data_IF_261646526727
#
_entry.id   IF_261646526727
#
_cell.length_a   1.000
_cell.length_b   1.000
_cell.length_c   1.000
_cell.angle_alpha   90.00
_cell.angle_beta   90.00
_cell.angle_gamma   90.00
#
_symmetry.space_group_name_H-M   'P 1'
#
loop_
_entity.id
_entity.type
_entity.pdbx_description
1 polymer ?
#
# COMPACT_ATOMS: atom_id res chain seq x y z
N UNK A 1 5.09 25.73 6.86
CA UNK A 1 5.81 24.96 6.14
C UNK A 1 6.26 24.33 6.95
N UNK A 2 5.63 22.77 7.52
CA UNK A 2 6.17 21.57 8.21
C UNK A 2 6.28 20.60 6.84
N UNK A 3 7.41 20.24 6.82
CA UNK A 3 7.92 19.18 5.34
C UNK A 3 7.32 17.82 5.56
N UNK A 4 6.32 17.74 4.50
CA UNK A 4 6.20 16.27 4.60
C UNK A 4 6.76 15.58 3.58
N UNK A 5 7.93 15.44 4.77
CA UNK A 5 8.96 13.87 4.69
C UNK A 5 8.83 12.67 4.90
N UNK A 6 7.57 12.10 5.60
CA UNK A 6 7.90 10.93 6.51
C UNK A 6 6.88 9.97 6.62
N UNK A 7 5.82 10.41 5.41
CA UNK A 7 4.99 8.99 5.79
C UNK A 7 5.10 8.02 4.18
N UNK A 8 6.15 7.87 3.32
CA UNK A 8 6.73 7.07 2.80
C UNK A 8 7.80 6.65 2.83
N UNK A 9 8.85 7.50 3.57
CA UNK A 9 10.21 7.39 3.64
C UNK A 9 10.39 6.24 4.69
N UNK A 10 9.33 5.65 5.52
CA UNK A 10 9.03 4.70 6.08
C UNK A 10 8.34 3.46 5.54
N UNK A 11 8.39 3.00 4.24
CA UNK A 11 8.54 1.88 3.55
C UNK A 11 9.70 1.32 3.32
N UNK A 12 11.02 2.18 4.05
CA UNK A 12 12.36 1.76 4.18
C UNK A 12 12.96 1.98 2.74
N UNK A 13 14.24 2.28 2.44
CA UNK A 13 15.12 1.58 2.77
C UNK A 13 15.37 0.64 2.71
N UNK A 14 15.06 -0.33 1.63
CA UNK A 14 15.08 -1.78 1.38
C UNK A 14 16.36 -2.44 1.59
N UNK A 15 17.41 -1.92 2.39
CA UNK A 15 18.32 -2.80 2.26
C UNK A 15 18.10 -3.72 3.96
N UNK A 16 17.64 -3.18 4.56
CA UNK A 16 16.64 -3.91 6.04
C UNK A 16 16.27 -3.12 6.79
N UNK A 17 14.45 -3.05 6.65
CA UNK A 17 13.80 -3.46 8.43
C UNK A 17 14.94 -4.44 9.07
N UNK A 18 14.29 -4.54 10.10
CA UNK A 18 14.87 -5.71 11.31
C UNK A 18 14.22 -7.30 10.91
N UNK A 19 13.29 -7.10 10.15
CA UNK A 19 12.11 -8.31 9.67
C UNK A 19 12.62 -8.43 8.57
N UNK A 20 12.34 -10.31 7.96
CA UNK A 20 12.25 -10.93 6.85
C UNK A 20 10.98 -10.17 6.10
N UNK A 21 11.24 -10.04 5.30
CA UNK A 21 10.30 -9.60 3.68
C UNK A 21 9.13 -10.89 3.70
N UNK A 22 8.31 -10.28 3.70
CA UNK A 22 6.92 -11.33 3.62
C UNK A 22 6.86 -11.47 5.12
N UNK A 23 7.30 -11.37 6.52
CA UNK A 23 6.67 -11.58 7.74
C UNK A 23 5.56 -11.15 8.07
N UNK A 24 4.84 -11.46 8.91
CA UNK A 24 3.73 -10.56 9.73
C UNK A 24 4.67 -9.48 10.89
N UNK A 25 5.70 -10.05 10.87
CA UNK A 25 6.31 -8.48 11.94
C UNK A 25 6.33 -7.28 10.56
N UNK A 26 6.64 -7.57 9.51
CA UNK A 26 6.88 -6.44 8.59
C UNK A 26 5.48 -6.28 8.28
N UNK A 27 3.85 -7.09 8.23
CA UNK A 27 2.74 -6.54 7.79
C UNK A 27 2.40 -5.59 8.93
N UNK A 28 2.38 -5.88 10.49
CA UNK A 28 1.90 -5.08 11.38
C UNK A 28 2.66 -4.03 11.49
N UNK A 29 4.17 -3.87 11.13
CA UNK A 29 4.94 -2.44 11.23
C UNK A 29 4.40 -1.63 10.13
N UNK A 30 3.81 -2.19 8.98
CA UNK A 30 3.42 -1.42 7.60
C UNK A 30 2.03 -0.62 8.37
N UNK A 31 0.74 -1.55 8.85
CA UNK A 31 -0.52 -1.27 9.46
C UNK A 31 -0.16 0.12 10.30
N UNK A 32 0.84 -0.09 10.83
CA UNK A 32 1.28 0.89 12.54
C UNK A 32 1.73 2.21 11.68
N UNK A 33 2.52 2.18 10.36
CA UNK A 33 3.10 3.38 9.76
C UNK A 33 1.68 3.93 8.96
N UNK A 34 0.77 3.17 8.46
CA UNK A 34 -0.64 3.60 8.43
C UNK A 34 -1.79 4.77 9.46
N UNK A 35 -1.67 3.61 10.57
CA UNK A 35 -2.86 4.22 11.51
C UNK A 35 -2.01 5.29 12.00
N UNK A 36 -2.44 6.91 11.37
CA UNK A 36 -1.71 7.56 11.85
C UNK A 36 -2.42 8.11 13.66
N UNK A 37 -3.97 8.27 13.68
CA UNK A 37 -4.15 8.58 15.26
C UNK A 37 -4.35 7.56 16.21
N UNK A 38 -3.72 6.32 15.53
CA UNK A 38 -3.53 5.59 16.57
C UNK A 38 -4.03 3.95 16.95
N UNK A 39 -5.13 4.69 16.59
CA UNK A 39 -6.59 3.55 16.83
C UNK A 39 -7.12 2.13 16.35
N UNK A 40 -5.80 1.64 15.75
CA UNK A 40 -5.71 0.20 15.12
C UNK A 40 -6.74 0.02 14.51
N UNK A 41 -7.36 1.01 13.72
CA UNK A 41 -8.33 0.81 12.47
C UNK A 41 -7.89 1.87 11.10
N UNK A 42 -7.46 1.56 10.39
CA UNK A 42 -7.70 2.69 9.17
C UNK A 42 -8.77 2.85 8.18
N UNK A 43 -9.34 3.78 8.35
CA UNK A 43 -9.96 4.42 7.61
C UNK A 43 -9.83 4.85 5.68
N UNK A 44 -11.25 5.41 5.14
CA UNK A 44 -10.62 5.16 4.27
C UNK A 44 -9.62 6.17 3.50
N UNK A 45 -10.07 7.37 4.27
CA UNK A 45 -9.19 8.36 4.15
C UNK A 45 -7.78 8.49 4.78
N UNK A 46 -7.18 7.37 5.98
CA UNK A 46 -6.19 7.08 6.24
C UNK A 46 -5.27 6.25 5.23
N UNK A 47 -6.13 5.27 4.35
CA UNK A 47 -5.51 4.29 3.11
C UNK A 47 -5.51 5.03 1.44
N UNK A 48 -6.84 6.05 1.40
CA UNK A 48 -6.50 6.83 0.22
C UNK A 48 -5.09 7.88 0.29
N UNK A 49 -5.32 7.97 1.60
CA UNK A 49 -3.17 9.30 1.40
C UNK A 49 -2.13 8.63 1.30
N UNK A 50 -2.45 6.81 1.36
CA UNK A 50 -1.16 5.90 1.33
C UNK A 50 -0.98 5.67 -0.43
N UNK A 51 -2.18 5.78 -0.97
CA UNK A 51 -2.03 5.80 -2.32
C UNK A 51 -1.54 6.92 -3.35
N UNK A 52 -2.45 8.05 -2.75
CA UNK A 52 -1.62 9.27 -3.26
C UNK A 52 -0.30 9.77 -2.90
N UNK A 53 -0.01 9.03 -2.05
CA UNK A 53 1.60 9.45 -1.67
C UNK A 53 2.70 9.04 -3.04
N UNK A 54 2.05 7.93 -4.18
CA UNK A 54 3.07 7.98 -5.29
C UNK A 54 2.77 8.97 -6.05
N UNK A 55 1.15 9.65 -6.18
CA UNK A 55 0.71 10.69 -7.40
C UNK A 55 2.09 11.59 -7.05
N UNK A 56 3.30 11.69 -7.78
CA UNK A 56 4.20 12.51 -8.38
C UNK A 56 3.24 14.38 -9.17
N UNK A 57 2.74 13.98 -9.69
CA UNK A 57 2.13 15.48 -10.43
C UNK A 57 1.15 16.02 -9.69
N UNK A 58 0.68 15.48 -8.77
CA UNK A 58 -0.09 15.95 -7.37
C UNK A 58 -1.25 16.00 -8.90
N UNK A 59 -1.89 15.54 -9.67
CA UNK A 59 -3.07 15.46 -10.63
C UNK A 59 -4.25 14.41 -10.12
N UNK A 60 -4.22 13.67 -8.81
CA UNK A 60 -4.97 13.13 -8.72
C UNK A 60 -5.24 12.05 -9.27
N UNK A 61 -4.07 10.96 -10.03
CA UNK A 61 -4.26 9.97 -10.16
C UNK A 61 -3.03 9.54 -10.18
N UNK A 62 -2.56 8.16 -9.90
CA UNK A 62 -1.48 7.31 -9.72
C UNK A 62 -1.55 6.41 -10.73
N UNK A 63 -0.74 6.95 -11.87
CA UNK A 63 -0.31 5.69 -13.21
C UNK A 63 0.20 4.82 -12.76
N UNK A 64 0.09 3.58 -13.19
CA UNK A 64 1.04 2.66 -13.30
C UNK A 64 2.88 2.69 -13.14
N UNK A 65 3.15 4.23 -14.06
CA UNK A 65 4.39 4.64 -13.97
C UNK A 65 5.03 5.67 -12.85
N UNK A 66 3.87 6.17 -12.58
CA UNK A 66 4.06 6.42 -11.58
C UNK A 66 4.09 5.60 -9.91
N UNK A 67 3.42 5.21 -9.84
CA UNK A 67 3.83 4.07 -8.97
C UNK A 67 5.14 3.25 -9.28
N UNK A 68 5.26 2.29 -10.15
CA UNK A 68 6.96 2.08 -10.31
C UNK A 68 7.90 2.72 -10.08
N UNK A 69 7.91 3.89 -10.78
CA UNK A 69 9.21 5.02 -10.40
C UNK A 69 9.16 4.77 -8.87
N UNK A 70 8.26 5.55 -8.16
CA UNK A 70 8.31 5.86 -7.04
C UNK A 70 9.09 4.68 -6.13
N UNK A 71 7.99 3.09 -6.23
CA UNK A 71 8.28 1.79 -5.96
C UNK A 71 9.33 1.59 -6.11
N UNK A 72 10.51 1.94 -6.96
CA UNK A 72 12.26 1.71 -7.69
C UNK A 72 12.37 2.36 -6.72
N UNK A 73 12.31 3.83 -6.33
CA UNK A 73 13.14 5.25 -6.39
C UNK A 73 13.18 4.22 -4.87
N UNK A 74 12.06 4.20 -4.23
CA UNK A 74 12.00 3.88 -2.39
C UNK A 74 12.83 2.70 -2.30
N UNK A 75 12.60 1.53 -2.95
CA UNK A 75 13.59 0.59 -3.36
C UNK A 75 12.37 -0.73 -2.73
N UNK A 76 10.85 -0.68 -2.89
CA UNK A 76 10.17 -0.93 -2.12
C UNK A 76 9.80 -2.57 -2.30
N UNK A 77 10.59 -3.51 -3.20
CA UNK A 77 10.51 -4.51 -4.09
C UNK A 77 10.89 -4.81 -4.88
N UNK A 78 10.54 -6.22 -5.50
CA UNK A 78 10.80 -6.56 -6.86
C UNK A 78 9.79 -5.24 -8.21
N UNK A 79 10.62 -5.16 -9.21
CA UNK A 79 9.49 -4.32 -10.28
C UNK A 79 8.47 -5.19 -10.90
N UNK A 80 8.75 -6.40 -10.46
CA UNK A 80 6.92 -7.45 -10.81
C UNK A 80 6.39 -7.18 -9.63
N UNK A 81 6.82 -7.04 -8.11
CA UNK A 81 5.59 -7.15 -7.22
C UNK A 81 4.96 -5.98 -7.43
N UNK A 82 5.46 -4.67 -8.01
CA UNK A 82 4.64 -3.61 -8.26
C UNK A 82 3.87 -3.02 -9.54
N UNK A 83 4.12 -4.16 -10.39
CA UNK A 83 3.50 -4.40 -11.23
C UNK A 83 1.86 -5.20 -11.04
N UNK A 84 2.57 -6.22 -10.16
CA UNK A 84 1.04 -6.89 -10.11
C UNK A 84 -0.05 -6.26 -8.78
N UNK A 85 0.49 -5.40 -8.03
CA UNK A 85 0.49 -4.93 -6.90
C UNK A 85 -0.97 -3.56 -8.00
N UNK A 86 0.43 -2.91 -8.96
CA UNK A 86 -0.44 -1.51 -9.63
C UNK A 86 -1.68 -2.09 -10.15
N UNK A 87 -1.48 -3.27 -10.86
CA UNK A 87 -2.56 -4.17 -11.51
C UNK A 87 -3.79 -4.41 -10.66
N UNK A 88 -3.65 -4.88 -9.56
CA UNK A 88 -4.55 -5.31 -8.51
C UNK A 88 -4.94 -3.66 -7.58
N UNK A 89 -4.75 -2.79 -7.52
CA UNK A 89 -5.16 -1.71 -7.04
C UNK A 89 -6.16 -0.89 -8.28
N UNK A 90 -6.00 -0.55 -9.28
CA UNK A 90 -6.19 -0.51 -10.92
C UNK A 90 -7.88 -1.28 -10.92
N UNK A 91 -8.55 -1.12 -10.51
CA UNK A 91 -10.13 -1.80 -10.19
C UNK A 91 -10.97 -2.01 -11.30
N UNK A 92 -10.59 -0.77 -11.77
CA UNK A 92 -11.75 -0.52 -13.02
C UNK A 92 -10.73 -0.74 -14.67
N UNK A 93 -8.99 -0.99 -14.29
CA UNK A 93 -7.97 -1.90 -15.05
C UNK A 93 -7.93 -0.28 -16.48
N UNK A 94 -8.08 0.61 -16.11
CA UNK A 94 -7.99 2.37 -16.80
C UNK A 94 -6.66 2.54 -16.89
N UNK A 95 -5.64 2.13 -16.04
CA UNK A 95 -4.05 2.15 -15.90
C UNK A 95 -3.62 3.28 -14.97
N UNK A 96 -4.85 3.52 -14.23
CA UNK A 96 -4.57 4.54 -13.02
C UNK A 96 -4.91 4.15 -11.92
N UNK A 97 -4.35 4.35 -10.50
CA UNK A 97 -5.26 3.98 -9.09
C UNK A 97 -5.83 5.80 -8.86
N UNK A 98 -6.75 5.71 -8.69
CA UNK A 98 -7.65 6.89 -8.35
C UNK A 98 -8.70 6.60 -7.61
N UNK A 99 -9.53 7.91 -6.87
CA UNK A 99 -10.26 7.78 -6.07
C UNK A 99 -11.21 6.76 -5.89
N UNK A 100 -11.88 6.76 -7.21
CA UNK A 100 -13.06 5.54 -7.43
C UNK A 100 -12.34 4.34 -7.30
N UNK A 101 -11.22 3.75 -7.03
CA UNK A 101 -10.42 2.58 -6.58
C UNK A 101 -10.51 2.24 -5.51
N UNK A 102 -10.62 3.00 -4.48
CA UNK A 102 -10.45 2.89 -3.42
C UNK A 102 -11.44 2.17 -2.31
N UNK A 103 -12.62 2.40 -2.73
CA UNK A 103 -13.89 1.63 -1.92
C UNK A 103 -13.85 0.40 -2.24
N UNK A 104 -13.12 -0.09 -3.41
CA UNK A 104 -12.62 -1.59 -3.70
C UNK A 104 -11.90 -1.74 -3.07
N UNK A 105 -10.36 -1.53 -3.21
CA UNK A 105 -9.34 -2.03 -2.25
C UNK A 105 -9.59 -1.54 -0.78
N UNK A 106 -10.55 -0.63 0.07
CA UNK A 106 -10.54 -0.56 1.17
C UNK A 106 -11.54 -2.28 1.61
N UNK A 107 -12.56 -2.48 0.62
CA UNK A 107 -13.74 -4.02 0.76
C UNK A 107 -12.68 -4.98 0.18
N UNK A 108 -11.73 -4.95 -0.37
CA UNK A 108 -10.91 -6.34 -0.54
C UNK A 108 -10.16 -6.73 1.19
N UNK A 109 -9.53 -5.39 1.82
CA UNK A 109 -9.25 -5.40 3.22
C UNK A 109 -9.83 -5.87 4.16
N UNK A 110 -11.16 -4.76 4.02
CA UNK A 110 -11.79 -4.74 5.39
C UNK A 110 -13.21 -6.29 5.33
N UNK A 111 -12.55 -7.23 5.95
CA UNK A 111 -13.29 -8.62 5.32
C UNK A 111 -14.29 -8.63 6.42
N UNK A 112 -14.67 -7.95 7.34
CA UNK A 112 -15.59 -8.47 7.99
C UNK A 112 -16.83 -6.93 8.19
N UNK A 113 -16.27 -6.32 6.95
CA UNK A 113 -17.42 -5.30 6.36
C UNK A 113 -17.88 -4.72 7.52
N UNK A 114 -16.68 -3.85 8.70
CA UNK A 114 -17.52 -3.15 9.72
C UNK A 114 -16.86 -1.57 9.19
N UNK A 115 -16.63 -1.38 7.85
CA UNK A 115 -15.93 -0.23 7.42
C UNK A 115 -14.75 0.57 7.97
N UNK A 116 -13.92 -0.56 8.37
CA UNK A 116 -12.36 -0.25 8.91
C UNK A 116 -11.53 -1.53 8.42
N UNK A 117 -10.51 -1.26 8.29
CA UNK A 117 -9.14 -2.02 7.55
C UNK A 117 -8.55 -2.52 9.53
N UNK A 118 -8.94 -3.65 10.12
CA UNK A 118 -8.30 -3.86 11.25
C UNK A 118 -6.73 -4.68 11.10
N UNK A 119 -5.56 -4.51 12.04
CA UNK A 119 -4.49 -4.88 11.96
C UNK A 119 -4.77 -6.57 11.40
N UNK A 120 -5.49 -7.17 12.01
CA UNK A 120 -5.35 -8.50 11.04
C UNK A 120 -5.74 -8.73 10.31
N UNK A 121 -7.18 -7.79 9.31
CA UNK A 121 -7.62 -8.07 8.17
C UNK A 121 -6.10 -7.72 7.44
N UNK A 122 -5.61 -6.22 7.62
CA UNK A 122 -4.52 -6.02 6.58
C UNK A 122 -3.36 -6.98 6.83
N UNK A 123 -2.79 -7.68 7.75
CA UNK A 123 -1.59 -8.59 7.84
C UNK A 123 -2.35 -9.80 7.07
N UNK A 124 -3.28 -10.46 6.90
CA UNK A 124 -3.30 -11.31 6.61
C UNK A 124 -3.93 -11.95 5.12
N UNK A 125 -4.65 -10.08 4.25
CA UNK A 125 -4.60 -10.17 3.33
C UNK A 125 -3.02 -9.24 2.27
N UNK A 126 -2.73 -8.59 3.20
CA UNK A 126 -1.30 -8.46 2.57
C UNK A 126 -0.42 -9.34 2.41
N UNK A 127 0.00 -10.50 3.54
CA UNK A 127 0.65 -11.71 3.40
C UNK A 127 -0.18 -12.85 2.02
N UNK A 128 -1.14 -12.70 2.23
CA UNK A 128 -1.43 -13.15 1.01
C UNK A 128 -1.08 -12.84 -0.29
N UNK A 129 -1.52 -11.60 -0.70
CA UNK A 129 -0.82 -10.89 -1.97
C UNK A 129 0.79 -10.93 -2.11
N UNK A 130 1.38 -10.85 -1.15
CA UNK A 130 3.08 -10.79 -1.71
C UNK A 130 3.72 -12.13 -1.24
N UNK A 131 2.58 -13.17 -0.99
CA UNK A 131 2.90 -14.63 -0.85
C UNK A 131 2.78 -15.21 -1.87
N UNK A 132 1.46 -14.78 -2.40
CA UNK A 132 0.94 -15.52 -4.26
C UNK A 132 1.75 -16.20 -4.78
N UNK A 133 1.50 -17.61 -5.59
CA UNK A 133 2.80 -17.89 -6.53
C UNK A 133 2.77 -17.07 -7.88
N UNK A 134 1.91 -16.21 -8.09
CA UNK A 134 2.14 -15.21 -9.09
C UNK A 134 3.35 -14.29 -8.90
N UNK A 135 2.89 -13.34 -7.38
CA UNK A 135 4.04 -12.68 -6.60
C UNK A 135 5.48 -13.54 -7.23
N UNK A 136 5.91 -14.33 -6.93
CA UNK A 136 7.36 -15.03 -6.92
C UNK A 136 7.67 -15.79 -8.22
N UNK A 137 7.80 -15.07 -9.43
CA UNK A 137 8.10 -15.75 -10.50
C UNK A 137 9.31 -15.05 -11.49
#
# INVERSE_FOLDING_TARGET
MISAFFLFSVFFSVSAGPFPEGSDAEARYIFHLADKDQNYKLTLSELQRIFFDFDRNHDGNVTCDEFLKEWSRRNLGSALEAVILCHHLDVDRNGHIQESDVPWIVVFFDRNMDGYVGQAEFVVTWLKLINSPQSRK
#
